data_IF_507504311297
#
_entry.id   IF_507504311297
#
_cell.length_a   1.000
_cell.length_b   1.000
_cell.length_c   1.000
_cell.angle_alpha   90.00
_cell.angle_beta   90.00
_cell.angle_gamma   90.00
#
_symmetry.space_group_name_H-M   'P 1'
#
loop_
_entity.id
_entity.type
_entity.pdbx_description
1 polymer ?
#
# COMPACT_ATOMS: atom_id res chain seq x y z
N UNK A 1 -26.09 -22.76 -8.99
CA UNK A 1 -25.73 -22.47 -7.82
C UNK A 1 -25.35 -22.24 -8.11
N UNK A 2 -25.02 -22.59 -7.77
CA UNK A 2 -25.07 -22.23 -6.98
C UNK A 2 -24.73 -21.89 -6.41
N UNK A 3 -24.71 -21.96 -7.09
CA UNK A 3 -23.74 -21.68 -6.64
C UNK A 3 -23.38 -21.69 -6.94
N UNK A 4 -22.80 -21.68 -7.25
CA UNK A 4 -21.94 -21.49 -6.93
C UNK A 4 -21.44 -21.02 -7.70
N UNK A 5 -21.52 -21.35 -8.52
CA UNK A 5 -20.70 -20.39 -8.30
C UNK A 5 -20.31 -20.27 -9.10
N UNK A 6 -19.86 -20.35 -9.83
CA UNK A 6 -19.10 -19.98 -9.76
C UNK A 6 -17.97 -19.67 -9.74
N UNK A 7 -16.78 -20.60 -10.56
CA UNK A 7 -16.21 -20.17 -10.48
C UNK A 7 -15.80 -18.48 -10.37
N UNK A 8 -15.70 -17.60 -11.26
CA UNK A 8 -16.01 -16.49 -10.37
C UNK A 8 -16.66 -16.73 -9.33
N UNK A 9 -17.57 -16.97 -9.41
CA UNK A 9 -18.77 -17.41 -8.36
C UNK A 9 -18.11 -18.53 -6.90
N UNK A 10 -16.68 -18.44 -7.18
CA UNK A 10 -16.01 -19.27 -6.76
C UNK A 10 -15.47 -18.07 -5.79
N UNK A 11 -15.21 -16.85 -5.97
CA UNK A 11 -15.02 -15.68 -5.09
C UNK A 11 -16.28 -14.82 -5.38
N UNK A 12 -16.88 -15.55 -4.88
CA UNK A 12 -18.62 -14.87 -4.48
C UNK A 12 -18.43 -14.48 -2.99
N UNK A 13 -20.20 -14.15 -2.94
CA UNK A 13 -20.04 -13.33 -1.22
C UNK A 13 -19.62 -14.51 -0.42
N UNK A 14 -19.98 -15.56 -0.47
CA UNK A 14 -19.72 -16.34 0.77
C UNK A 14 -18.36 -16.86 0.78
N UNK A 15 -17.42 -16.58 -0.14
CA UNK A 15 -16.06 -16.93 0.06
C UNK A 15 -15.28 -15.59 0.46
N UNK A 16 -15.91 -14.43 0.43
CA UNK A 16 -15.77 -13.10 0.80
C UNK A 16 -15.88 -12.82 2.53
N UNK A 17 -17.03 -13.42 2.57
CA UNK A 17 -17.92 -13.54 3.84
C UNK A 17 -16.70 -14.24 4.45
N UNK A 18 -16.25 -15.30 4.15
CA UNK A 18 -15.42 -15.94 5.23
C UNK A 18 -14.15 -15.62 5.28
N UNK A 19 -13.43 -14.82 4.18
CA UNK A 19 -12.17 -13.80 4.57
C UNK A 19 -12.11 -13.03 4.96
N UNK A 20 -13.55 -11.98 4.71
CA UNK A 20 -13.37 -10.62 5.05
C UNK A 20 -14.13 -10.06 6.22
N UNK A 21 -15.97 -11.27 5.91
CA UNK A 21 -16.90 -10.76 7.00
C UNK A 21 -16.45 -10.97 8.17
N UNK A 22 -15.71 -11.27 8.60
CA UNK A 22 -15.17 -11.82 10.26
C UNK A 22 -14.80 -10.79 10.43
N UNK A 23 -13.97 -9.70 9.86
CA UNK A 23 -13.48 -8.40 10.63
C UNK A 23 -14.66 -7.53 10.69
N UNK A 24 -15.52 -7.33 10.31
CA UNK A 24 -17.06 -6.58 10.85
C UNK A 24 -16.80 -6.80 12.05
N UNK A 25 -16.88 -8.03 12.54
CA UNK A 25 -17.27 -8.21 14.09
C UNK A 25 -16.64 -8.07 14.98
N UNK A 26 -15.17 -8.37 14.65
CA UNK A 26 -13.72 -7.92 15.18
C UNK A 26 -13.13 -7.22 14.32
N UNK A 27 -12.91 -6.07 14.52
CA UNK A 27 -12.13 -5.36 13.65
C UNK A 27 -10.66 -5.71 13.95
N UNK A 28 -9.41 -6.03 13.09
CA UNK A 28 -8.30 -6.12 13.91
C UNK A 28 -7.62 -4.90 14.13
N UNK A 29 -6.70 -4.72 14.92
CA UNK A 29 -5.87 -3.53 15.18
C UNK A 29 -5.22 -3.27 13.87
N UNK A 30 -4.30 -1.87 13.43
CA UNK A 30 -3.65 -1.41 12.59
C UNK A 30 -2.47 -2.18 12.86
N UNK A 31 -1.17 -2.67 12.31
CA UNK A 31 -0.22 -2.37 12.19
C UNK A 31 0.35 -1.16 12.19
N UNK A 32 1.66 -0.94 13.08
CA UNK A 32 2.32 0.20 13.21
C UNK A 32 2.75 0.56 11.70
N UNK A 33 2.80 -0.29 10.52
CA UNK A 33 2.99 0.04 9.57
C UNK A 33 2.09 1.25 8.65
N UNK A 34 0.97 0.55 9.00
CA UNK A 34 -0.53 0.78 8.86
C UNK A 34 -0.98 2.06 9.00
N UNK A 35 -0.07 2.34 10.42
CA UNK A 35 -0.81 3.63 11.17
C UNK A 35 0.42 4.62 10.69
N UNK A 36 1.48 4.09 10.51
CA UNK A 36 2.28 5.03 9.93
C UNK A 36 1.90 5.93 8.92
N UNK A 37 2.04 4.83 7.54
CA UNK A 37 1.30 5.28 6.46
C UNK A 37 -0.04 6.27 6.88
N UNK A 38 -0.87 5.43 7.13
CA UNK A 38 -1.80 6.85 7.10
C UNK A 38 -1.43 8.21 7.83
N UNK A 39 -0.46 8.61 8.26
CA UNK A 39 -0.16 9.40 8.72
C UNK A 39 0.62 9.82 7.71
N UNK A 40 1.09 9.59 7.06
CA UNK A 40 2.12 10.39 6.43
C UNK A 40 1.07 9.90 4.91
N UNK A 41 0.26 9.74 4.30
CA UNK A 41 -0.77 10.16 3.30
C UNK A 41 -1.59 11.14 4.24
N UNK A 42 -2.11 11.47 5.41
CA UNK A 42 -2.90 12.60 5.62
C UNK A 42 -1.90 13.46 5.77
N UNK A 43 -0.56 13.60 5.90
CA UNK A 43 0.28 14.90 6.04
C UNK A 43 0.67 14.99 4.43
N UNK A 44 0.41 14.42 3.39
CA UNK A 44 0.98 13.93 1.96
C UNK A 44 -0.07 15.26 1.22
N UNK A 45 -1.54 14.51 1.73
CA UNK A 45 -3.02 15.43 1.44
C UNK A 45 -3.20 16.71 2.28
N UNK A 46 -2.72 17.05 3.09
CA UNK A 46 -2.67 18.26 3.78
C UNK A 46 -2.12 19.44 2.89
N UNK A 47 -0.97 18.82 2.54
CA UNK A 47 0.00 19.14 1.54
C UNK A 47 0.12 19.61 0.62
N UNK A 48 -1.26 19.26 -0.21
CA UNK A 48 -1.44 18.92 -1.80
C UNK A 48 -0.24 18.23 -2.09
N UNK A 49 0.50 17.12 -1.85
CA UNK A 49 1.17 16.18 -2.43
C UNK A 49 0.63 15.13 -2.90
N UNK A 50 0.23 14.83 -4.25
CA UNK A 50 -0.34 13.67 -4.35
C UNK A 50 -0.05 12.44 -5.48
N UNK A 51 1.32 12.89 -5.94
CA UNK A 51 1.98 12.42 -6.82
C UNK A 51 3.22 11.81 -6.27
N UNK A 52 4.48 10.91 -6.62
CA UNK A 52 5.53 10.75 -6.58
C UNK A 52 6.49 11.93 -7.25
N UNK A 53 6.24 12.63 -8.28
CA UNK A 53 6.52 13.85 -8.83
C UNK A 53 6.38 15.23 -8.09
N UNK A 54 5.29 15.09 -7.43
CA UNK A 54 4.70 16.27 -5.80
C UNK A 54 6.07 15.73 -5.01
N UNK A 55 6.17 14.50 -4.57
CA UNK A 55 7.21 14.27 -3.19
C UNK A 55 8.60 14.52 -3.80
N UNK A 56 8.92 14.26 -4.89
CA UNK A 56 10.02 14.80 -5.34
C UNK A 56 10.77 15.92 -5.32
N UNK A 57 9.94 16.83 -5.54
CA UNK A 57 10.02 18.20 -5.84
C UNK A 57 9.30 18.75 -4.87
N UNK A 58 8.69 17.61 -3.67
CA UNK A 58 8.62 18.68 -2.47
C UNK A 58 9.39 19.62 -1.42
N UNK A 59 9.05 20.44 -0.76
CA UNK A 59 10.03 21.66 -0.01
C UNK A 59 11.01 20.37 0.91
N UNK A 60 12.05 20.89 1.12
CA UNK A 60 13.20 20.12 2.47
C UNK A 60 12.13 20.15 3.28
N UNK A 61 11.63 20.53 4.24
CA UNK A 61 10.72 20.85 5.42
C UNK A 61 9.78 19.97 5.16
N UNK A 62 9.03 19.65 4.12
CA UNK A 62 8.19 18.29 3.76
C UNK A 62 8.79 17.00 4.12
N UNK A 63 9.95 16.70 3.40
CA UNK A 63 10.73 15.60 3.45
C UNK A 63 10.84 15.72 4.60
N UNK A 64 11.27 16.50 5.72
CA UNK A 64 12.20 16.44 6.81
C UNK A 64 10.97 15.84 7.38
N UNK A 65 9.55 15.88 7.60
CA UNK A 65 8.70 15.81 8.33
C UNK A 65 8.47 14.19 8.68
N UNK A 66 7.99 13.86 6.94
CA UNK A 66 7.67 12.62 6.44
C UNK A 66 8.94 11.49 7.07
N UNK A 67 10.28 11.80 7.00
CA UNK A 67 11.04 11.15 7.35
C UNK A 67 11.27 10.94 9.07
N UNK A 68 10.85 12.12 9.77
CA UNK A 68 10.35 12.12 11.12
C UNK A 68 8.78 11.22 11.73
N UNK A 69 7.68 11.14 10.75
CA UNK A 69 7.15 10.09 10.83
C UNK A 69 7.66 8.72 10.80
N UNK A 70 8.52 8.61 9.54
CA UNK A 70 8.67 7.24 9.33
C UNK A 70 10.26 6.91 10.79
N UNK A 71 10.50 7.83 11.04
CA UNK A 71 11.63 7.13 12.41
C UNK A 71 10.73 6.91 13.37
N UNK A 72 9.67 7.19 13.65
CA UNK A 72 8.85 7.22 15.09
C UNK A 72 8.25 6.01 14.95
N UNK A 73 8.26 5.42 13.89
CA UNK A 73 7.31 4.63 13.84
C UNK A 73 8.33 2.65 13.31
N UNK A 74 9.17 3.38 12.23
CA UNK A 74 10.07 1.68 11.96
C UNK A 74 11.15 1.46 13.03
N UNK A 75 11.24 0.46 13.28
CA UNK A 75 12.01 0.06 14.27
C UNK A 75 13.30 -0.81 13.85
N UNK A 76 13.28 -1.42 12.83
CA UNK A 76 14.14 -1.15 12.26
C UNK A 76 14.81 -1.15 10.72
N UNK A 77 15.33 -1.91 9.83
CA UNK A 77 15.80 -1.14 8.39
C UNK A 77 14.74 -2.04 7.65
N UNK A 78 14.56 -3.07 7.82
CA UNK A 78 13.24 -3.62 6.68
C UNK A 78 11.98 -3.18 7.32
N UNK A 79 11.26 -2.45 8.57
CA UNK A 79 10.50 -1.60 8.18
C UNK A 79 10.49 -0.28 7.66
N UNK A 80 11.37 0.05 7.45
CA UNK A 80 12.01 1.40 7.20
C UNK A 80 11.74 1.90 5.85
N UNK A 81 12.13 0.26 5.17
CA UNK A 81 12.63 0.00 3.32
C UNK A 81 10.67 -0.12 3.23
N UNK A 82 9.94 -0.87 4.15
CA UNK A 82 8.68 -1.23 3.80
C UNK A 82 8.06 -0.24 3.57
N UNK A 83 8.38 0.59 4.70
CA UNK A 83 7.35 2.21 4.56
C UNK A 83 7.19 2.82 3.60
N UNK A 84 8.79 3.23 3.24
CA UNK A 84 9.35 3.74 2.22
C UNK A 84 8.79 3.21 0.47
N UNK A 85 8.82 1.74 0.42
CA UNK A 85 7.84 1.22 -0.31
C UNK A 85 6.58 1.61 -0.18
N UNK A 86 6.36 1.33 0.32
CA UNK A 86 4.35 1.54 0.36
C UNK A 86 4.07 3.31 0.36
N UNK A 87 4.66 4.04 0.59
CA UNK A 87 4.77 5.56 0.51
C UNK A 87 4.71 5.79 -1.40
N UNK A 88 5.75 5.21 -2.07
CA UNK A 88 6.00 5.01 -3.34
C UNK A 88 5.09 4.50 -4.07
N UNK A 89 4.65 3.34 -3.92
CA UNK A 89 3.47 3.02 -4.51
C UNK A 89 2.14 3.39 -4.42
N UNK A 90 1.81 4.17 -3.45
CA UNK A 90 0.84 5.08 -2.98
C UNK A 90 0.70 6.06 -3.74
N UNK A 91 1.89 6.76 -4.07
CA UNK A 91 2.10 8.27 -4.85
C UNK A 91 2.43 7.92 -6.24
N UNK A 92 2.57 6.79 -6.93
CA UNK A 92 2.41 5.91 -8.47
C UNK A 92 1.64 5.97 -8.57
N UNK A 93 1.43 6.11 -10.23
CA UNK A 93 0.30 6.00 -10.87
C UNK A 93 0.38 4.89 -11.65
N UNK A 94 -0.53 4.69 -12.79
CA UNK A 94 -0.69 2.91 -12.98
C UNK A 94 0.65 2.39 -13.54
N UNK A 95 0.65 3.71 -14.98
CA UNK A 95 2.10 3.79 -15.37
C UNK A 95 3.26 3.13 -14.93
N UNK A 96 3.54 4.23 -13.77
CA UNK A 96 4.78 3.99 -12.93
C UNK A 96 4.49 2.54 -12.18
N UNK A 97 3.12 2.09 -11.80
CA UNK A 97 3.56 0.79 -11.32
C UNK A 97 3.82 -0.58 -12.15
N UNK A 98 3.55 -0.31 -13.14
CA UNK A 98 3.34 -1.19 -14.29
C UNK A 98 4.88 -1.27 -14.64
N UNK A 99 5.92 -0.41 -14.47
CA UNK A 99 6.93 -0.52 -14.37
C UNK A 99 7.67 -1.13 -13.09
N UNK A 100 7.40 -0.60 -12.32
CA UNK A 100 7.71 -1.10 -11.48
C UNK A 100 8.01 -2.79 -11.15
N UNK A 101 6.65 -3.32 -11.45
CA UNK A 101 6.30 -4.71 -11.73
C UNK A 101 7.22 -5.44 -12.82
N UNK A 102 7.43 -4.78 -13.84
CA UNK A 102 8.42 -5.81 -14.30
C UNK A 102 9.69 -5.75 -14.24
N UNK A 103 10.40 -4.78 -13.14
CA UNK A 103 11.74 -4.59 -12.27
C UNK A 103 12.07 -5.54 -11.39
N UNK A 104 10.73 -5.56 -10.68
CA UNK A 104 10.49 -6.49 -9.95
C UNK A 104 10.50 -8.29 -10.09
N UNK A 105 9.98 -8.56 -11.33
CA UNK A 105 9.77 -9.68 -11.95
C UNK A 105 11.57 -9.85 -11.92
N UNK A 106 12.13 -8.90 -12.46
CA UNK A 106 13.20 -9.36 -13.21
C UNK A 106 13.82 -9.72 -12.07
N UNK A 107 14.27 -9.34 -10.91
CA UNK A 107 14.90 -9.55 -9.68
C UNK A 107 14.54 -10.30 -9.26
N UNK A 108 12.80 -11.15 -9.58
CA UNK A 108 12.02 -12.30 -8.84
C UNK A 108 11.58 -11.71 -7.39
N UNK A 109 11.40 -10.80 -7.49
CA UNK A 109 11.15 -10.18 -5.64
C UNK A 109 9.60 -10.59 -6.05
N UNK A 110 8.89 -11.26 -5.88
CA UNK A 110 7.46 -11.79 -6.18
C UNK A 110 6.72 -11.25 -4.61
N UNK A 111 7.19 -11.25 -3.75
CA UNK A 111 6.24 -10.51 -2.74
C UNK A 111 6.02 -8.86 -2.97
N UNK A 112 7.15 -8.58 -3.39
CA UNK A 112 6.74 -6.91 -3.62
C UNK A 112 5.77 -7.04 -4.84
N UNK A 113 6.27 -7.91 -5.92
CA UNK A 113 5.35 -7.67 -7.00
C UNK A 113 3.84 -8.01 -6.80
N UNK A 114 3.43 -8.67 -5.30
CA UNK A 114 2.10 -8.55 -5.72
C UNK A 114 1.52 -7.24 -4.76
N UNK A 115 2.49 -7.11 -3.79
CA UNK A 115 2.03 -5.89 -3.34
C UNK A 115 1.90 -4.91 -4.45
N UNK A 116 2.84 -4.33 -5.72
CA UNK A 116 2.11 -3.72 -6.84
C UNK A 116 0.70 -4.04 -7.51
N UNK A 117 0.87 -5.05 -7.35
CA UNK A 117 -0.82 -5.98 -8.14
C UNK A 117 -1.70 -5.47 -7.24
N UNK A 118 -1.70 -5.59 -6.03
CA UNK A 118 -2.73 -5.11 -4.95
C UNK A 118 -3.23 -3.73 -5.41
N UNK A 119 -2.01 -2.98 -5.25
CA UNK A 119 -2.24 -1.07 -5.57
C UNK A 119 -2.43 -1.10 -6.90
N UNK A 120 -2.22 -1.55 -8.02
CA UNK A 120 -2.96 -1.28 -9.39
C UNK A 120 -4.26 -1.99 -9.42
N UNK A 121 -4.68 -2.75 -9.02
CA UNK A 121 -6.55 -3.24 -8.81
C UNK A 121 -7.25 -2.10 -7.81
N UNK A 122 -6.31 -1.32 -6.99
CA UNK A 122 -7.35 0.12 -5.90
C UNK A 122 -7.08 1.18 -7.40
N UNK A 123 -6.14 1.13 -7.96
CA UNK A 123 -6.26 2.34 -9.16
C UNK A 123 -6.10 1.89 -10.19
#
# INVERSE_FOLDING_TARGET
MSKIHNYGDFLNEEFFKKIFGRKKSKPQPKSNIDICIEEIINFLNDNKIYTWDDFVYSKKNDKYTINKIIDGHANNMKELEEIRFRIKLELSNRNQLKEYLKELEQIEDYEKCAQVLKMMSIK
#
